data_IF_022043323992
#
_entry.id   IF_022043323992
#
_cell.length_a   1.000
_cell.length_b   1.000
_cell.length_c   1.000
_cell.angle_alpha   90.00
_cell.angle_beta   90.00
_cell.angle_gamma   90.00
#
_symmetry.space_group_name_H-M   'P 1'
#
loop_
_entity.id
_entity.type
_entity.pdbx_description
1 polymer ?
#
# COMPACT_ATOMS: atom_id res chain seq x y z
N UNK A 1 2.21 -76.10 19.35
CA UNK A 1 0.89 -75.53 19.39
C UNK A 1 1.13 -73.98 19.94
N UNK A 2 1.52 -72.84 18.70
CA UNK A 2 1.90 -71.95 18.92
C UNK A 2 0.90 -70.70 18.50
N UNK A 3 0.46 -69.80 19.61
CA UNK A 3 0.06 -68.74 19.08
C UNK A 3 0.43 -67.21 19.12
N UNK A 4 0.53 -66.68 17.81
CA UNK A 4 1.17 -65.38 17.60
C UNK A 4 0.37 -64.46 17.69
N UNK A 5 0.41 -63.48 17.87
CA UNK A 5 -0.32 -62.40 18.98
C UNK A 5 0.32 -61.13 16.89
N UNK A 6 -1.01 -61.01 16.95
CA UNK A 6 -1.33 -59.96 15.54
C UNK A 6 -2.20 -58.68 16.35
N UNK A 7 -1.18 -57.82 16.48
CA UNK A 7 -1.66 -56.56 17.43
C UNK A 7 -1.09 -55.41 17.02
N UNK A 8 -0.13 -55.38 17.01
CA UNK A 8 0.86 -54.09 17.30
C UNK A 8 1.19 -53.33 16.21
N UNK A 9 1.07 -53.79 14.49
CA UNK A 9 1.10 -53.15 13.87
C UNK A 9 -0.10 -51.80 13.71
N UNK A 10 -1.29 -52.00 13.90
CA UNK A 10 -2.77 -51.37 13.71
C UNK A 10 -2.22 -49.94 14.24
N UNK A 11 -2.15 -49.92 15.37
CA UNK A 11 -1.95 -48.56 16.51
C UNK A 11 -0.80 -47.71 15.87
N UNK A 12 0.18 -48.35 15.27
CA UNK A 12 1.34 -47.23 15.06
C UNK A 12 1.24 -46.28 13.77
N UNK A 13 0.17 -47.00 12.74
CA UNK A 13 -0.07 -46.19 11.27
C UNK A 13 -1.02 -44.95 11.87
N UNK A 14 -2.14 -45.30 13.07
CA UNK A 14 -2.86 -44.30 13.29
C UNK A 14 -2.47 -42.92 14.11
N UNK A 15 -1.43 -42.84 14.80
CA UNK A 15 -0.40 -41.89 15.28
C UNK A 15 -0.05 -40.84 14.17
N UNK A 16 0.40 -41.34 13.41
CA UNK A 16 1.20 -41.20 12.38
C UNK A 16 0.58 -39.95 11.13
N UNK A 17 -1.04 -40.52 11.23
CA UNK A 17 -2.14 -39.42 10.47
C UNK A 17 -2.19 -38.36 11.19
N UNK A 18 -2.11 -38.52 12.81
CA UNK A 18 -2.86 -37.14 13.42
C UNK A 18 -1.76 -35.86 13.71
N UNK A 19 -0.61 -36.34 13.49
CA UNK A 19 0.38 -34.93 13.49
C UNK A 19 0.26 -34.11 12.45
N UNK A 20 0.28 -34.53 10.59
CA UNK A 20 0.16 -33.85 10.03
C UNK A 20 -1.09 -32.89 9.74
N UNK A 21 -1.91 -32.68 10.69
CA UNK A 21 -3.37 -31.93 10.59
C UNK A 21 -2.87 -30.60 11.21
N UNK A 22 -1.85 -30.84 11.79
CA UNK A 22 -1.86 -29.25 12.68
C UNK A 22 -1.46 -28.23 12.10
N UNK A 23 -0.33 -28.30 10.91
CA UNK A 23 0.39 -27.15 10.12
C UNK A 23 -0.18 -26.21 8.87
N UNK A 24 -1.45 -26.92 8.61
CA UNK A 24 -2.41 -25.87 7.72
C UNK A 24 -3.34 -25.14 8.42
N UNK A 25 -3.67 -25.45 9.59
CA UNK A 25 -4.45 -24.39 10.24
C UNK A 25 -3.67 -22.72 10.70
N UNK A 26 -2.85 -22.92 10.77
CA UNK A 26 -2.28 -21.99 11.37
C UNK A 26 -1.68 -20.68 10.22
N UNK A 27 -1.64 -21.61 9.18
CA UNK A 27 -1.14 -21.04 7.60
C UNK A 27 -2.30 -19.68 7.46
N UNK A 28 -3.25 -21.11 7.19
CA UNK A 28 -4.91 -20.39 6.83
C UNK A 28 -5.59 -19.23 7.65
N UNK A 29 -5.31 -19.29 9.23
CA UNK A 29 -5.38 -18.33 9.70
C UNK A 29 -4.36 -17.10 9.81
N UNK A 30 -2.98 -16.92 9.35
CA UNK A 30 -2.60 -15.91 9.14
C UNK A 30 -3.01 -14.99 7.56
N UNK A 31 -3.30 -16.00 6.81
CA UNK A 31 -4.13 -15.28 5.75
C UNK A 31 -5.40 -14.48 6.21
N UNK A 32 -6.27 -15.47 6.48
CA UNK A 32 -7.36 -14.88 7.25
C UNK A 32 -7.38 -13.84 8.31
N UNK A 33 -6.21 -13.49 9.04
CA UNK A 33 -6.05 -12.35 10.05
C UNK A 33 -5.49 -11.08 8.86
N UNK A 34 -4.69 -11.46 7.73
CA UNK A 34 -4.98 -10.56 6.90
C UNK A 34 -6.07 -9.85 6.18
N UNK A 35 -6.84 -10.36 5.95
CA UNK A 35 -7.90 -10.19 5.37
C UNK A 35 -9.29 -9.30 6.22
N UNK A 36 -8.65 -8.93 7.00
CA UNK A 36 -9.01 -8.39 8.10
C UNK A 36 -8.75 -7.05 8.36
N UNK A 37 -7.45 -6.93 7.77
CA UNK A 37 -6.73 -5.69 7.89
C UNK A 37 -7.43 -4.69 6.92
N UNK A 38 -6.89 -3.53 7.43
CA UNK A 38 -7.79 -2.32 6.62
C UNK A 38 -6.44 -1.92 5.99
N UNK A 39 -6.74 -1.14 4.87
CA UNK A 39 -5.81 -0.24 4.55
C UNK A 39 -6.41 0.95 4.14
N UNK A 40 -6.04 2.43 4.28
CA UNK A 40 -6.43 3.33 4.06
C UNK A 40 -5.88 4.32 3.72
N UNK A 41 -5.49 5.06 2.75
CA UNK A 41 -4.62 6.47 2.40
C UNK A 41 -5.47 7.58 3.16
N UNK A 42 -4.61 7.80 4.18
CA UNK A 42 -4.78 8.93 5.46
C UNK A 42 -4.46 9.76 4.95
N UNK A 43 -3.99 10.32 3.61
CA UNK A 43 -3.96 11.39 3.07
C UNK A 43 -1.75 11.72 2.44
N UNK A 44 -1.36 12.96 2.21
CA UNK A 44 -0.78 13.07 1.44
C UNK A 44 -0.11 14.30 2.55
N UNK A 45 1.46 14.13 2.39
CA UNK A 45 2.46 14.81 3.03
C UNK A 45 3.78 15.20 2.31
N UNK A 46 4.00 16.93 2.51
CA UNK A 46 4.93 16.92 1.82
C UNK A 46 5.48 17.26 0.32
N UNK A 47 3.85 17.65 -0.55
CA UNK A 47 3.36 17.83 -1.89
C UNK A 47 4.77 18.69 -2.03
N UNK A 48 4.91 18.23 -3.27
CA UNK A 48 6.36 19.55 -3.71
C UNK A 48 6.18 19.50 -5.42
N UNK A 49 5.67 20.32 -6.32
CA UNK A 49 5.75 20.44 -7.79
C UNK A 49 6.90 21.33 -8.12
N UNK A 50 7.66 20.49 -8.92
CA UNK A 50 8.96 21.51 -9.90
C UNK A 50 10.33 21.55 -7.84
N UNK A 51 9.72 21.34 -7.23
CA UNK A 51 10.24 22.11 -5.67
C UNK A 51 9.65 23.31 -5.29
N UNK A 52 8.33 23.36 -5.93
CA UNK A 52 7.38 23.91 -4.85
C UNK A 52 6.51 23.75 -4.48
N UNK A 53 6.48 24.37 -3.02
CA UNK A 53 5.36 23.43 -1.91
C UNK A 53 4.10 23.68 -2.29
N UNK A 54 3.15 22.90 -2.42
CA UNK A 54 1.97 22.83 -2.78
C UNK A 54 1.08 22.73 -1.24
N UNK A 55 1.39 22.69 -0.04
CA UNK A 55 0.92 22.47 1.18
C UNK A 55 -0.17 23.81 1.54
N UNK A 56 0.10 24.82 1.27
CA UNK A 56 -0.24 26.47 1.18
C UNK A 56 -1.48 26.86 0.22
N UNK A 57 -0.78 26.29 -1.22
CA UNK A 57 -1.76 27.14 -2.26
C UNK A 57 -3.19 26.25 -2.27
N UNK A 58 -3.79 26.61 -2.58
CA UNK A 58 -4.94 26.75 -3.22
C UNK A 58 -5.98 26.67 -4.59
N UNK A 59 -4.43 26.94 -5.11
CA UNK A 59 -4.69 27.72 -6.65
C UNK A 59 -3.75 27.94 -7.36
N UNK A 60 -3.58 27.82 -8.64
CA UNK A 60 -2.70 28.75 -9.64
C UNK A 60 -2.20 30.38 -9.29
N UNK A 61 -3.46 30.82 -8.64
CA UNK A 61 -3.20 32.42 -8.12
C UNK A 61 -2.09 32.68 -6.93
N UNK A 62 -2.31 31.78 -6.34
CA UNK A 62 -1.38 31.59 -5.02
C UNK A 62 0.22 31.62 -4.95
N UNK A 63 0.57 31.32 -6.35
CA UNK A 63 1.77 31.25 -6.59
C UNK A 63 2.15 32.81 -6.40
N UNK A 64 3.92 32.77 -6.11
CA UNK A 64 4.41 33.88 -6.42
C UNK A 64 4.74 34.28 -7.70
N UNK A 65 5.49 35.12 -8.37
CA UNK A 65 5.98 35.38 -9.28
C UNK A 65 7.51 34.58 -9.70
N UNK A 66 7.42 34.19 -9.18
CA UNK A 66 9.18 33.20 -8.85
C UNK A 66 8.94 31.99 -8.66
N UNK A 67 7.74 31.37 -8.48
CA UNK A 67 7.46 30.02 -8.08
C UNK A 67 6.82 29.71 -8.86
N UNK A 68 5.63 30.40 -9.76
CA UNK A 68 5.03 29.97 -11.18
C UNK A 68 6.35 30.07 -12.30
N UNK A 69 7.23 31.20 -12.33
CA UNK A 69 8.41 30.96 -12.92
C UNK A 69 9.06 29.92 -13.29
N UNK A 70 9.54 28.87 -11.74
CA UNK A 70 9.62 27.51 -11.21
C UNK A 70 8.95 26.82 -12.49
N UNK A 71 8.13 26.75 -11.95
CA UNK A 71 7.06 25.62 -12.76
C UNK A 71 7.03 25.65 -13.92
N UNK A 72 6.99 26.87 -15.06
CA UNK A 72 7.17 27.03 -16.55
C UNK A 72 8.30 26.44 -16.91
N UNK A 73 9.60 27.10 -16.34
CA UNK A 73 10.80 26.46 -16.97
C UNK A 73 11.10 25.54 -16.25
N UNK A 74 10.69 24.62 -15.54
CA UNK A 74 10.51 23.21 -15.78
C UNK A 74 9.73 22.56 -16.60
N UNK A 75 8.50 22.55 -16.81
CA UNK A 75 8.02 22.69 -18.04
C UNK A 75 8.24 22.74 -19.35
N UNK A 76 9.37 24.32 -19.63
CA UNK A 76 9.56 24.37 -20.68
C UNK A 76 11.24 23.36 -21.15
N UNK A 77 11.58 22.86 -19.71
CA UNK A 77 12.76 22.11 -19.59
C UNK A 77 12.38 20.16 -19.98
N UNK A 78 11.06 20.38 -20.25
CA UNK A 78 10.71 19.13 -20.21
C UNK A 78 10.40 17.61 -19.31
N UNK A 79 10.16 18.30 -18.04
CA UNK A 79 10.37 18.17 -17.04
C UNK A 79 9.52 18.09 -16.07
N UNK A 80 8.40 17.88 -15.29
CA UNK A 80 7.34 18.47 -14.44
C UNK A 80 7.18 17.52 -12.31
N UNK A 81 7.99 17.65 -12.23
CA UNK A 81 8.42 16.47 -10.68
C UNK A 81 7.14 16.66 -9.82
N UNK A 82 6.10 15.93 -9.55
CA UNK A 82 5.38 16.19 -8.28
C UNK A 82 6.15 14.85 -7.69
N UNK A 83 6.67 15.41 -6.58
CA UNK A 83 7.34 14.81 -4.87
C UNK A 83 5.96 14.77 -3.92
N UNK A 84 6.01 13.79 -3.31
CA UNK A 84 4.67 13.73 -2.34
C UNK A 84 4.87 12.15 -1.33
N UNK A 85 4.37 12.41 -0.21
CA UNK A 85 4.45 10.99 0.77
C UNK A 85 2.87 10.83 1.03
N UNK A 86 2.42 9.52 0.71
CA UNK A 86 1.40 9.19 0.53
C UNK A 86 1.31 8.10 1.90
N UNK A 87 0.43 8.52 2.89
CA UNK A 87 0.48 7.95 4.28
C UNK A 87 -0.70 6.89 4.70
N UNK A 88 0.04 5.58 4.06
CA UNK A 88 -0.92 4.39 4.37
C UNK A 88 -1.46 4.01 5.58
N UNK A 89 -2.52 4.62 6.17
CA UNK A 89 -3.01 3.59 7.68
C UNK A 89 -3.16 2.07 7.44
N UNK A 90 -2.54 1.24 8.29
CA UNK A 90 -2.69 -0.68 8.47
C UNK A 90 -3.40 -0.23 9.52
N UNK A 91 -4.86 -1.01 9.55
CA UNK A 91 -5.18 -1.00 10.93
C UNK A 91 -5.70 -2.72 10.95
N UNK A 92 -5.00 -3.59 12.28
CA UNK A 92 -5.45 -4.89 12.27
C UNK A 92 -6.86 -4.82 13.02
N UNK A 93 -7.92 -5.24 13.03
CA UNK A 93 -8.80 -5.04 14.27
C UNK A 93 -8.47 -5.56 15.51
N UNK A 94 -9.17 -4.79 16.50
CA UNK A 94 -8.78 -5.43 17.64
C UNK A 94 -9.76 -6.68 18.11
N UNK A 95 -10.61 -7.32 17.15
CA UNK A 95 -11.70 -8.47 17.17
C UNK A 95 -10.67 -9.39 16.42
N UNK A 96 -9.53 -9.23 15.78
CA UNK A 96 -8.51 -10.28 15.13
C UNK A 96 -7.71 -10.60 16.31
N UNK A 97 -7.60 -11.97 16.96
CA UNK A 97 -7.00 -12.35 17.70
C UNK A 97 -5.61 -12.83 17.43
N UNK A 98 -5.30 -12.25 16.42
CA UNK A 98 -3.78 -12.81 15.45
C UNK A 98 -3.17 -11.51 15.30
N UNK A 99 -2.13 -10.75 15.54
CA UNK A 99 -0.84 -10.37 14.78
C UNK A 99 -0.87 -10.86 13.34
N UNK A 100 -0.60 -9.25 12.63
CA UNK A 100 -0.62 -10.11 10.74
C UNK A 100 1.29 -9.09 10.80
N UNK A 101 1.63 -10.09 10.37
CA UNK A 101 3.06 -9.93 9.84
C UNK A 101 3.44 -9.92 8.69
N UNK A 102 3.66 -7.88 7.48
CA UNK A 102 3.47 -8.14 6.22
C UNK A 102 5.34 -7.77 6.20
N UNK A 103 5.53 -8.63 5.49
CA UNK A 103 7.11 -8.65 4.72
C UNK A 103 7.06 -7.77 3.87
N UNK A 104 6.51 -7.47 2.67
CA UNK A 104 6.60 -6.78 1.64
C UNK A 104 5.18 -6.44 0.98
N UNK A 105 5.70 -5.21 0.32
CA UNK A 105 4.35 -4.44 0.11
C UNK A 105 3.91 -4.09 -1.49
N UNK A 106 4.15 -4.48 -2.45
CA UNK A 106 4.20 -4.50 -3.61
C UNK A 106 3.07 -3.28 -4.49
N UNK A 107 3.18 -2.32 -4.84
CA UNK A 107 2.20 -1.33 -4.88
C UNK A 107 2.75 -0.53 -6.38
N UNK A 108 1.35 0.27 -6.69
CA UNK A 108 1.36 0.40 -8.51
C UNK A 108 0.48 2.17 -7.60
N UNK A 109 0.48 3.55 -7.81
CA UNK A 109 0.00 4.38 -7.98
C UNK A 109 -0.96 4.55 -9.18
N UNK A 110 -1.98 5.46 -9.09
CA UNK A 110 -2.70 5.47 -10.33
C UNK A 110 -3.13 7.29 -10.40
N UNK A 111 -2.84 7.99 -11.31
CA UNK A 111 -2.68 9.41 -10.91
C UNK A 111 -4.01 9.73 -11.95
N UNK A 112 -4.96 10.21 -11.91
CA UNK A 112 -6.43 10.85 -12.49
C UNK A 112 -6.77 9.38 -13.73
N UNK A 113 -6.48 7.87 -12.74
CA UNK A 113 -6.45 7.08 -13.80
C UNK A 113 -5.48 6.43 -14.37
N UNK A 114 -4.69 7.08 -14.60
CA UNK A 114 -3.16 6.02 -15.03
C UNK A 114 -2.30 5.60 -14.58
N UNK A 115 -1.81 5.19 -14.74
CA UNK A 115 -0.51 3.75 -13.75
C UNK A 115 0.15 4.44 -14.54
N UNK A 116 1.03 5.45 -13.11
CA UNK A 116 2.26 6.28 -13.26
C UNK A 116 3.63 6.00 -12.48
N UNK A 117 3.11 5.03 -11.61
CA UNK A 117 4.43 4.33 -10.86
C UNK A 117 4.44 2.92 -9.81
N UNK A 118 5.35 2.30 -10.06
CA UNK A 118 5.10 0.87 -9.54
C UNK A 118 6.33 1.37 -7.92
N UNK A 119 6.33 0.30 -7.11
CA UNK A 119 7.17 0.25 -6.23
C UNK A 119 6.97 -0.89 -5.41
N UNK A 120 7.94 -1.00 -4.42
CA UNK A 120 7.71 -2.17 -3.65
C UNK A 120 8.46 -1.54 -2.22
N UNK A 121 7.68 -1.99 -0.97
CA UNK A 121 8.55 -2.23 0.48
C UNK A 121 8.67 -3.07 0.72
N UNK A 122 9.86 -3.71 0.49
CA UNK A 122 10.59 -4.82 1.53
C UNK A 122 11.03 -4.41 2.76
N UNK A 123 9.90 -4.50 3.90
CA UNK A 123 10.47 -4.63 4.94
C UNK A 123 9.64 -4.93 6.39
N UNK A 124 9.65 -5.59 7.11
CA UNK A 124 8.74 -6.25 8.40
C UNK A 124 8.09 -5.14 9.26
N UNK A 125 6.47 -5.33 8.89
CA UNK A 125 5.23 -4.35 9.91
C UNK A 125 4.86 -5.40 10.69
N UNK A 126 5.07 -5.02 11.74
CA UNK A 126 3.72 -6.10 12.80
C UNK A 126 2.75 -5.12 13.12
N UNK A 127 1.30 -5.78 12.54
CA UNK A 127 0.33 -4.79 12.80
C UNK A 127 -0.61 -5.90 13.78
N UNK A 128 -0.29 -5.17 15.08
CA UNK A 128 -1.01 -5.34 16.43
C UNK A 128 -2.59 -5.04 16.64
N UNK A 129 -3.56 -6.57 16.77
CA UNK A 129 -4.81 -5.99 17.05
C UNK A 129 -5.31 -4.64 17.99
N UNK A 130 -5.79 -4.11 17.14
CA UNK A 130 -6.34 -2.77 17.73
C UNK A 130 -5.16 -1.13 17.43
N UNK A 131 -4.19 -1.86 17.13
CA UNK A 131 -2.56 -0.47 16.87
C UNK A 131 -2.75 -0.28 15.22
N UNK A 132 -3.52 0.71 14.88
CA UNK A 132 -3.29 1.27 13.85
C UNK A 132 -1.78 1.72 13.39
N UNK A 133 -1.15 1.50 12.23
CA UNK A 133 0.54 1.37 12.32
C UNK A 133 0.36 2.49 10.76
N UNK A 134 1.09 3.61 10.67
CA UNK A 134 1.29 4.51 9.48
C UNK A 134 2.77 3.92 8.72
N UNK A 135 2.65 3.83 7.50
CA UNK A 135 3.49 3.18 6.42
C UNK A 135 2.91 4.34 5.47
N UNK A 136 4.77 5.12 5.54
CA UNK A 136 4.79 6.64 4.88
C UNK A 136 5.26 5.75 3.36
N UNK A 137 4.80 5.99 2.26
CA UNK A 137 5.51 5.71 1.02
C UNK A 137 5.58 6.97 -0.30
N UNK A 138 7.16 7.40 0.28
CA UNK A 138 7.40 8.51 -1.01
C UNK A 138 7.60 8.18 -2.27
N UNK A 139 6.75 9.10 -3.11
CA UNK A 139 6.55 8.99 -4.62
C UNK A 139 7.43 9.90 -5.50
N UNK A 140 7.39 9.84 -6.50
CA UNK A 140 7.99 11.06 -7.09
C UNK A 140 7.55 10.70 -8.62
N UNK A 141 6.81 11.54 -9.24
CA UNK A 141 6.47 10.87 -10.77
C UNK A 141 6.19 12.62 -11.76
N UNK A 142 7.23 12.23 -12.70
CA UNK A 142 7.52 13.26 -13.57
C UNK A 142 5.67 13.64 -14.81
N UNK A 143 5.49 14.64 -14.48
CA UNK A 143 4.17 14.56 -14.92
C UNK A 143 3.86 14.54 -16.52
N UNK A 144 5.02 15.24 -16.71
CA UNK A 144 5.10 15.35 -18.71
C UNK A 144 5.28 14.18 -18.88
N UNK A 145 5.42 12.72 -18.94
CA UNK A 145 5.38 11.84 -18.77
C UNK A 145 4.36 11.02 -19.24
N UNK A 146 3.14 11.63 -18.81
CA UNK A 146 2.18 10.91 -18.60
C UNK A 146 0.73 12.16 -18.61
N UNK A 147 1.18 12.97 -18.89
CA UNK A 147 0.12 13.85 -19.32
C UNK A 147 0.49 15.07 -20.08
N UNK A 148 -0.06 15.81 -21.12
CA UNK A 148 0.25 16.30 -22.53
C UNK A 148 -0.85 17.38 -22.35
N UNK A 149 -1.37 18.31 -21.38
CA UNK A 149 -1.74 19.23 -20.64
C UNK A 149 -1.16 20.48 -20.57
N UNK A 150 -2.02 22.01 -20.12
CA UNK A 150 -1.16 23.12 -20.00
C UNK A 150 -0.07 23.03 -18.78
N UNK A 151 0.70 23.57 -18.28
CA UNK A 151 1.35 24.06 -16.88
C UNK A 151 0.07 24.15 -15.85
N UNK A 152 -0.75 25.12 -16.20
CA UNK A 152 -1.75 25.08 -15.21
C UNK A 152 -2.45 23.73 -14.69
N UNK A 153 -3.49 23.14 -16.05
CA UNK A 153 -3.91 22.11 -15.73
C UNK A 153 -3.09 21.01 -14.82
N UNK A 154 -1.98 21.04 -15.23
CA UNK A 154 -0.87 19.90 -14.50
C UNK A 154 -0.24 19.86 -12.72
N UNK A 155 -0.38 21.65 -12.55
CA UNK A 155 -0.67 22.18 -11.55
C UNK A 155 -2.02 22.02 -10.54
N UNK A 156 -2.83 22.09 -11.34
CA UNK A 156 -4.05 21.71 -10.65
C UNK A 156 -4.10 20.50 -10.49
N UNK A 157 -4.03 19.67 -11.49
CA UNK A 157 -4.11 18.06 -11.01
C UNK A 157 -3.01 17.98 -9.82
N UNK A 158 -1.44 18.37 -9.91
CA UNK A 158 -0.89 18.38 -8.60
C UNK A 158 -1.17 18.85 -7.50
N UNK A 159 -2.13 19.54 -6.83
CA UNK A 159 -3.15 20.37 -5.89
C UNK A 159 -4.09 19.39 -5.55
N UNK A 160 -4.99 18.83 -6.52
CA UNK A 160 -5.86 18.05 -6.59
C UNK A 160 -5.00 16.61 -5.46
N UNK A 161 -3.86 16.31 -6.47
CA UNK A 161 -3.28 14.87 -5.91
C UNK A 161 -2.22 15.02 -4.64
N UNK A 162 -1.84 16.30 -4.16
CA UNK A 162 -2.13 17.12 -2.72
C UNK A 162 -3.09 17.03 -1.44
N UNK A 163 -4.37 16.45 -1.97
CA UNK A 163 -5.11 16.49 -1.17
C UNK A 163 -5.85 18.21 -1.23
N UNK A 164 -5.63 18.88 -2.12
CA UNK A 164 -6.50 20.26 -1.91
C UNK A 164 -7.95 19.91 -2.03
N UNK A 165 -8.67 20.91 -1.93
CA UNK A 165 -9.78 20.97 -1.94
C UNK A 165 -10.46 21.34 -3.53
N UNK A 166 -10.07 20.42 -4.48
CA UNK A 166 -10.90 20.46 -5.62
C UNK A 166 -11.88 19.76 -6.19
N UNK A 167 -12.87 18.80 -4.60
CA UNK A 167 -13.69 17.78 -5.37
C UNK A 167 -13.41 16.97 -5.76
N UNK A 168 -11.99 15.76 -6.43
CA UNK A 168 -12.00 15.11 -6.70
C UNK A 168 -10.64 14.53 -6.10
N UNK A 169 -10.40 12.89 -6.26
CA UNK A 169 -9.32 12.57 -5.55
C UNK A 169 -8.87 11.57 -7.06
N UNK A 170 -7.89 12.36 -7.59
CA UNK A 170 -7.64 11.92 -8.53
C UNK A 170 -6.35 10.40 -8.10
N UNK A 171 -5.97 10.37 -6.78
CA UNK A 171 -5.08 9.05 -6.03
C UNK A 171 -6.05 7.61 -6.02
N UNK A 172 -5.26 7.22 -6.36
CA UNK A 172 -5.65 6.13 -6.16
C UNK A 172 -4.55 4.77 -5.79
N UNK A 173 -4.16 4.08 -5.08
CA UNK A 173 -3.18 3.34 -4.44
C UNK A 173 -3.72 1.75 -4.96
N UNK A 174 -3.15 0.75 -5.83
CA UNK A 174 -2.88 -0.53 -5.77
C UNK A 174 -1.76 -0.89 -5.01
N UNK A 175 -2.20 -2.10 -4.03
CA UNK A 175 -1.25 -2.98 -3.27
C UNK A 175 -1.39 -4.68 -3.47
N UNK A 176 -0.23 -5.32 -3.34
CA UNK A 176 -0.09 -6.59 -2.96
C UNK A 176 0.51 -6.86 -2.08
N UNK A 177 -0.19 -7.31 -0.51
CA UNK A 177 0.76 -7.22 0.47
C UNK A 177 1.76 -8.92 0.32
N UNK A 178 2.62 -8.98 0.83
CA UNK A 178 3.31 -10.39 1.00
C UNK A 178 3.43 -10.62 2.94
N UNK A 179 2.72 -11.99 3.33
CA UNK A 179 2.96 -11.91 4.57
C UNK A 179 4.09 -13.07 4.70
N UNK A 180 4.65 -13.41 5.86
CA UNK A 180 4.98 -14.40 6.74
C UNK A 180 4.14 -15.50 6.89
N UNK A 181 4.71 -16.22 7.33
CA UNK A 181 4.10 -18.00 7.37
C UNK A 181 5.10 -18.79 8.05
N UNK A 182 4.68 -19.51 8.77
CA UNK A 182 5.51 -20.99 9.33
C UNK A 182 6.00 -21.30 7.72
N UNK A 183 6.04 -21.57 6.40
CA UNK A 183 5.99 -22.65 5.69
C UNK A 183 6.44 -21.52 4.25
N UNK A 184 6.81 -19.84 4.95
CA UNK A 184 7.81 -18.85 4.09
C UNK A 184 7.11 -17.96 3.92
N UNK A 185 7.27 -16.97 2.94
CA UNK A 185 6.74 -15.61 2.24
C UNK A 185 5.53 -16.07 1.58
N UNK A 186 4.76 -15.60 1.65
CA UNK A 186 2.93 -16.07 1.16
C UNK A 186 2.73 -14.39 0.62
N UNK A 187 2.51 -14.53 -0.97
CA UNK A 187 2.26 -13.07 -2.01
C UNK A 187 0.81 -13.31 -1.95
N UNK A 188 -0.15 -12.28 -1.04
CA UNK A 188 -1.32 -12.45 -1.51
C UNK A 188 -1.73 -12.59 -2.99
N UNK A 189 -3.46 -13.13 -3.24
CA UNK A 189 -3.27 -13.57 -4.78
C UNK A 189 -3.77 -12.60 -5.09
N UNK A 190 -4.50 -11.25 -4.92
CA UNK A 190 -5.15 -10.50 -5.69
C UNK A 190 -4.69 -8.68 -4.87
N UNK A 191 -4.73 -7.99 -5.63
CA UNK A 191 -4.60 -6.71 -5.34
C UNK A 191 -5.84 -5.89 -4.42
N UNK A 192 -5.30 -5.58 -3.64
CA UNK A 192 -6.57 -4.27 -2.85
C UNK A 192 -5.90 -2.89 -3.12
N UNK A 193 -7.32 -2.41 -3.21
CA UNK A 193 -7.45 -0.90 -3.71
C UNK A 193 -7.45 0.12 -2.01
N UNK A 194 -6.39 1.08 -2.32
CA UNK A 194 -6.28 1.95 -1.05
C UNK A 194 -6.64 3.15 -1.42
N UNK A 195 -7.89 3.84 -1.01
CA UNK A 195 -8.29 4.73 -1.79
C UNK A 195 -8.48 5.90 0.02
N UNK A 196 -8.80 7.29 -0.66
CA UNK A 196 -9.04 8.31 0.67
C UNK A 196 -10.45 7.79 1.34
N UNK A 197 -10.52 7.25 2.29
CA UNK A 197 -11.88 7.32 2.93
C UNK A 197 -12.49 8.87 2.58
N UNK A 198 -13.18 9.39 2.36
CA UNK A 198 -13.82 10.74 2.39
C UNK A 198 -14.33 10.92 3.83
N UNK A 199 -13.96 11.94 4.33
CA UNK A 199 -13.95 11.99 5.65
C UNK A 199 -15.78 13.21 5.65
#
# INVERSE_FOLDING_TARGET
>A
MGVRPRGSLALAAAAALALSAGGGCATLQQIASLRLVRFDLDGVSSPRLAGVDLSRLRGWDDLSGTEAARILAAVAGGSLPLRLTLRVAAENPADNPTPARLVALDWRLLLDQRETLTGSLAREIVLDPGSPVEIPLPVEVDLLRFFDESARDLFDLALAAAGGDTGTHPLELRARPTVTTPYGPLRYPGEITISSTGG
#
